data_IF_942469832532
#
_entry.id   IF_942469832532
#
_cell.length_a   1.000
_cell.length_b   1.000
_cell.length_c   1.000
_cell.angle_alpha   90.00
_cell.angle_beta   90.00
_cell.angle_gamma   90.00
#
_symmetry.space_group_name_H-M   'P 1'
#
loop_
_entity.id
_entity.type
_entity.pdbx_description
1 polymer ?
#
# COMPACT_ATOMS: atom_id res chain seq x y z
N UNK A 1 -0.72 -28.36 1.24
CA UNK A 1 -0.33 -27.23 0.32
C UNK A 1 -1.57 -26.81 -0.11
N UNK A 2 -1.88 -25.76 0.22
CA UNK A 2 -2.49 -24.46 0.66
C UNK A 2 -2.29 -23.95 -0.90
N UNK A 3 -3.37 -23.86 -2.48
CA UNK A 3 -3.22 -23.02 -3.72
C UNK A 3 -3.49 -21.74 -3.36
N UNK A 4 -2.35 -20.81 -3.30
CA UNK A 4 -2.67 -19.65 -3.40
C UNK A 4 -3.32 -19.06 -3.99
N UNK A 5 -4.78 -18.74 -3.75
CA UNK A 5 -5.81 -18.27 -5.04
C UNK A 5 -5.79 -16.39 -5.55
N UNK A 6 -5.92 -16.68 -6.30
CA UNK A 6 -4.82 -15.58 -7.20
C UNK A 6 -6.48 -14.65 -6.75
N UNK A 7 -6.50 -13.94 -6.10
CA UNK A 7 -6.96 -12.71 -5.56
C UNK A 7 -6.65 -11.07 -5.23
N UNK A 8 -6.93 -10.73 -6.26
CA UNK A 8 -5.71 -9.02 -6.71
C UNK A 8 -6.38 -8.10 -6.05
N UNK A 9 -6.41 -6.95 -5.58
CA UNK A 9 -6.62 -5.88 -5.54
C UNK A 9 -6.25 -5.39 -6.69
N UNK A 10 -7.59 -4.21 -6.77
CA UNK A 10 -7.80 -3.44 -7.99
C UNK A 10 -8.03 -2.26 -7.96
N UNK A 11 -7.74 -0.90 -8.44
CA UNK A 11 -8.60 0.56 -7.92
C UNK A 11 -9.52 0.23 -9.49
N UNK A 12 -10.96 0.09 -8.46
CA UNK A 12 -11.93 0.31 -9.58
C UNK A 12 -12.72 1.06 -9.53
N UNK A 13 -13.32 1.85 -11.21
CA UNK A 13 -14.08 2.54 -10.90
C UNK A 13 -15.72 1.57 -10.70
N UNK A 14 -16.59 2.36 -9.84
CA UNK A 14 -18.12 2.05 -10.07
C UNK A 14 -18.64 3.06 -11.10
N UNK A 15 -19.14 2.41 -12.18
CA UNK A 15 -19.63 3.45 -13.02
C UNK A 15 -20.56 4.28 -13.01
N UNK A 16 -20.06 5.41 -12.66
CA UNK A 16 -21.21 7.00 -12.37
C UNK A 16 -20.09 8.39 -12.64
N UNK A 17 -20.01 8.65 -13.71
CA UNK A 17 -19.52 9.71 -14.18
C UNK A 17 -18.35 9.30 -15.11
N UNK A 18 -17.84 9.73 -16.16
CA UNK A 18 -17.36 9.89 -17.39
C UNK A 18 -16.02 9.83 -16.81
N UNK A 19 -14.79 9.79 -16.04
CA UNK A 19 -13.96 9.88 -15.61
C UNK A 19 -13.22 8.80 -15.30
N UNK A 20 -11.66 8.93 -16.09
CA UNK A 20 -11.33 7.80 -15.68
C UNK A 20 -10.34 7.55 -14.25
N UNK A 21 -11.02 7.88 -13.23
CA UNK A 21 -9.98 8.42 -12.32
C UNK A 21 -10.36 7.44 -10.88
N UNK A 22 -9.45 6.11 -10.76
CA UNK A 22 -9.96 5.46 -9.89
C UNK A 22 -10.41 5.85 -8.35
N UNK A 23 -11.62 6.03 -7.47
CA UNK A 23 -11.57 6.31 -6.29
C UNK A 23 -12.08 5.06 -5.49
N UNK A 24 -12.08 3.97 -6.14
CA UNK A 24 -12.89 2.45 -5.26
C UNK A 24 -11.13 1.88 -4.52
N UNK A 25 -11.23 0.70 -3.74
CA UNK A 25 -10.44 -0.43 -4.01
C UNK A 25 -11.23 -1.40 -3.69
N UNK A 26 -10.98 -2.36 -5.18
CA UNK A 26 -11.88 -3.28 -5.20
C UNK A 26 -10.97 -4.79 -4.46
N UNK A 27 -11.04 -5.71 -4.02
CA UNK A 27 -10.99 -7.11 -4.32
C UNK A 27 -12.22 -8.12 -5.09
N UNK A 28 -11.05 -8.47 -5.84
CA UNK A 28 -11.61 -9.25 -7.46
C UNK A 28 -11.36 -10.84 -6.81
N UNK A 29 -11.68 -11.88 -7.26
CA UNK A 29 -11.58 -13.14 -7.32
C UNK A 29 -11.52 -13.66 -9.03
N UNK A 30 -10.15 -14.11 -9.69
CA UNK A 30 -10.44 -15.12 -11.19
C UNK A 30 -11.95 -15.78 -11.45
N UNK A 31 -12.88 -15.92 -10.52
CA UNK A 31 -13.54 -16.50 -10.53
C UNK A 31 -15.22 -16.02 -11.09
N UNK A 32 -14.87 -14.57 -10.35
CA UNK A 32 -16.11 -13.84 -10.11
C UNK A 32 -16.00 -12.51 -11.25
N UNK A 33 -16.83 -12.76 -11.96
CA UNK A 33 -17.37 -11.53 -12.46
C UNK A 33 -17.59 -9.97 -12.22
N UNK A 34 -17.68 -10.36 -10.65
CA UNK A 34 -18.12 -9.26 -9.63
C UNK A 34 -17.38 -8.58 -8.35
N UNK A 35 -16.73 -7.82 -7.90
CA UNK A 35 -15.90 -7.99 -6.72
C UNK A 35 -16.55 -7.92 -5.43
N UNK A 36 -15.47 -8.95 -4.64
CA UNK A 36 -15.99 -9.50 -3.81
C UNK A 36 -16.16 -8.58 -2.92
N UNK A 37 -15.35 -7.76 -2.20
CA UNK A 37 -15.33 -6.64 -1.46
C UNK A 37 -15.46 -4.99 -1.86
N UNK A 38 -15.95 -3.87 -1.81
CA UNK A 38 -15.05 -2.82 -2.41
C UNK A 38 -15.29 -2.02 -1.18
N UNK A 39 -14.03 -0.79 -1.16
CA UNK A 39 -14.29 0.34 -0.62
C UNK A 39 -14.42 1.48 -1.23
N UNK A 40 -15.29 2.28 -1.28
CA UNK A 40 -15.98 3.47 -1.92
C UNK A 40 -14.41 5.09 -1.30
N UNK A 41 -14.39 6.01 -1.85
CA UNK A 41 -13.50 6.86 -1.30
C UNK A 41 -12.13 6.36 -0.62
N UNK A 42 -11.55 5.45 -0.54
CA UNK A 42 -10.33 4.98 -0.08
C UNK A 42 -9.49 6.06 0.23
N UNK A 43 -9.24 6.94 -0.27
CA UNK A 43 -8.27 8.19 0.09
C UNK A 43 -9.18 9.20 0.36
N UNK A 44 -10.50 9.40 0.63
CA UNK A 44 -11.77 10.27 1.30
C UNK A 44 -11.88 11.87 0.04
N UNK A 45 -12.12 12.70 0.65
CA UNK A 45 -12.43 13.48 -0.25
C UNK A 45 -11.76 14.55 0.23
N UNK A 46 -11.19 15.63 -1.46
CA UNK A 46 -10.80 17.10 -0.97
C UNK A 46 -11.95 17.96 -0.77
N UNK A 47 -12.24 18.67 -0.43
CA UNK A 47 -13.47 19.30 0.24
C UNK A 47 -12.55 20.90 0.03
N UNK A 48 -13.46 21.76 -1.03
CA UNK A 48 -13.04 23.28 -1.16
C UNK A 48 -14.07 24.19 -1.01
N UNK A 49 -14.17 25.33 -0.85
CA UNK A 49 -15.61 26.24 -0.35
C UNK A 49 -15.88 27.05 -1.78
N UNK A 50 -16.57 27.01 -2.39
CA UNK A 50 -17.24 27.52 -3.50
C UNK A 50 -18.28 28.69 -2.89
N UNK A 51 -18.10 30.41 -3.57
CA UNK A 51 -18.82 31.29 -2.92
C UNK A 51 -20.12 31.05 -3.69
N UNK A 52 -20.48 29.89 -4.40
CA UNK A 52 -21.99 30.00 -5.05
C UNK A 52 -22.74 28.58 -4.58
N UNK A 53 -21.72 27.40 -4.60
CA UNK A 53 -22.16 25.99 -4.69
C UNK A 53 -22.04 25.51 -2.69
N UNK A 54 -21.31 26.25 -2.04
CA UNK A 54 -20.56 25.94 -0.96
C UNK A 54 -19.92 24.97 -0.54
N UNK A 55 -20.00 24.19 0.04
CA UNK A 55 -18.74 22.86 0.10
C UNK A 55 -19.18 22.26 -0.71
N UNK A 56 -17.73 21.81 -1.73
CA UNK A 56 -17.68 21.03 -2.69
C UNK A 56 -16.55 20.31 -2.58
N UNK A 57 -17.27 18.57 -2.12
CA UNK A 57 -16.23 17.69 -1.85
C UNK A 57 -15.52 16.78 -3.36
N UNK A 58 -14.53 16.66 -3.45
CA UNK A 58 -14.06 16.16 -4.75
C UNK A 58 -13.46 15.13 -4.78
N UNK A 59 -13.90 13.65 -4.86
CA UNK A 59 -13.05 12.26 -4.62
C UNK A 59 -11.59 12.80 -4.66
N UNK A 60 -10.93 11.69 -3.80
CA UNK A 60 -9.32 11.78 -4.15
C UNK A 60 -9.17 10.67 -4.64
N UNK A 61 -8.81 10.68 -6.44
CA UNK A 61 -8.12 9.38 -7.11
C UNK A 61 -6.85 8.67 -6.31
N UNK A 62 -6.94 7.45 -6.42
CA UNK A 62 -5.99 6.60 -6.18
C UNK A 62 -4.35 6.42 -7.99
N UNK A 63 -3.68 7.01 -7.21
CA UNK A 63 -2.60 6.95 -8.05
C UNK A 63 -1.77 5.80 -7.95
N UNK A 64 -1.35 5.42 -7.36
CA UNK A 64 -0.71 4.30 -6.97
C UNK A 64 -1.04 3.42 -6.02
N UNK A 65 -0.60 1.49 -6.53
CA UNK A 65 -0.91 0.58 -6.04
C UNK A 65 0.09 -0.38 -5.74
N UNK A 66 0.14 -0.94 -4.64
CA UNK A 66 1.13 -2.06 -4.40
C UNK A 66 0.92 -3.52 -3.79
N UNK A 67 1.27 -4.70 -3.34
CA UNK A 67 0.58 -5.85 -3.28
C UNK A 67 2.76 -6.37 -2.82
N UNK A 68 1.93 -6.53 -1.42
CA UNK A 68 3.27 -7.69 -1.23
C UNK A 68 2.85 -9.23 -1.86
N UNK A 69 4.18 -9.51 -2.51
CA UNK A 69 4.11 -10.96 -3.19
C UNK A 69 3.82 -11.88 -1.82
N UNK A 70 2.76 -12.89 -2.27
CA UNK A 70 2.86 -13.89 -1.59
C UNK A 70 2.24 -13.75 0.08
N UNK A 71 1.78 -12.17 0.15
CA UNK A 71 1.45 -11.80 1.34
C UNK A 71 -0.28 -11.10 1.51
N UNK A 72 -0.53 -10.84 2.43
CA UNK A 72 -1.98 -10.18 2.76
C UNK A 72 -2.30 -8.87 2.78
N UNK A 73 -0.77 -8.24 2.79
CA UNK A 73 -0.93 -6.98 3.15
C UNK A 73 -0.47 -6.39 1.14
N UNK A 74 -1.36 -5.26 1.12
CA UNK A 74 -1.29 -4.11 -0.24
C UNK A 74 -1.39 -2.71 0.25
N UNK A 75 -0.63 -1.74 -0.50
CA UNK A 75 -0.63 -0.68 -0.44
C UNK A 75 -1.73 0.53 -1.33
N UNK A 76 -2.31 0.97 -1.20
CA UNK A 76 -2.32 2.73 -1.94
C UNK A 76 -2.02 3.80 -1.58
N UNK A 77 -1.39 4.59 -3.11
CA UNK A 77 -1.13 6.09 -2.52
C UNK A 77 -2.31 7.01 -3.40
N UNK A 78 -1.94 7.99 -2.94
CA UNK A 78 -2.86 9.39 -3.55
C UNK A 78 -2.63 10.37 -3.64
N UNK A 79 -3.10 11.49 -3.26
CA UNK A 79 -2.88 12.58 -2.93
C UNK A 79 -2.76 13.50 -2.16
N UNK A 80 -3.55 12.87 -1.11
CA UNK A 80 -3.89 12.93 0.00
C UNK A 80 -2.72 13.40 1.28
N UNK A 81 -1.53 12.83 0.77
CA UNK A 81 -0.32 13.30 1.60
C UNK A 81 -0.14 12.14 2.70
N UNK A 82 -0.50 10.72 1.65
CA UNK A 82 -0.73 9.52 2.67
C UNK A 82 -1.16 8.42 2.05
N UNK A 83 0.15 7.34 2.29
CA UNK A 83 0.06 5.53 1.85
C UNK A 83 -0.90 5.31 2.69
N UNK A 84 -1.67 4.85 2.44
CA UNK A 84 -2.56 3.41 3.29
C UNK A 84 -2.22 2.03 3.13
N UNK A 85 -2.14 1.38 4.03
CA UNK A 85 -1.49 0.19 3.93
C UNK A 85 -2.80 -0.72 4.58
N UNK A 86 -3.47 -1.67 3.37
CA UNK A 86 -4.43 -2.93 4.04
C UNK A 86 -3.80 -3.98 4.40
N UNK A 87 -4.75 -4.86 4.77
CA UNK A 87 -4.91 -6.27 5.26
C UNK A 87 -5.89 -6.81 4.55
N UNK A 88 -5.38 -7.76 3.74
CA UNK A 88 -6.73 -8.79 3.14
C UNK A 88 -7.39 -9.77 4.53
N UNK A 89 -8.43 -9.90 4.78
CA UNK A 89 -8.89 -10.98 6.15
C UNK A 89 -8.55 -11.99 5.45
N UNK A 90 -8.24 -13.03 6.43
CA UNK A 90 -7.32 -14.61 6.03
C UNK A 90 -8.62 -15.05 5.63
N UNK A 91 -10.28 -14.92 5.20
CA UNK A 91 -11.46 -15.53 4.45
C UNK A 91 -11.40 -14.97 3.20
N UNK A 92 -10.16 -13.64 2.94
CA UNK A 92 -10.04 -12.93 1.48
C UNK A 92 -11.45 -13.14 0.62
N UNK A 93 -12.15 -12.28 1.89
CA UNK A 93 -13.75 -11.67 1.61
C UNK A 93 -13.88 -9.63 2.07
N UNK A 94 -12.64 -9.69 2.70
CA UNK A 94 -12.71 -8.52 3.13
C UNK A 94 -11.19 -7.84 2.73
N UNK A 95 -11.32 -6.65 3.12
CA UNK A 95 -9.46 -6.40 3.89
C UNK A 95 -9.71 -4.73 4.45
N UNK A 96 -9.22 -4.67 5.51
CA UNK A 96 -9.18 -3.73 6.49
C UNK A 96 -8.34 -2.27 6.22
N UNK A 97 -8.38 -1.02 6.83
CA UNK A 97 -6.86 0.07 6.79
C UNK A 97 -6.32 -1.11 7.86
N UNK A 98 -4.84 -1.14 8.06
CA UNK A 98 -3.98 -1.12 8.91
C UNK A 98 -3.37 -0.29 9.41
N UNK A 99 -2.83 0.03 8.73
CA UNK A 99 -1.82 1.83 8.94
C UNK A 99 -1.97 2.90 8.13
N UNK A 100 -1.17 3.95 8.10
CA UNK A 100 -1.07 4.80 7.42
C UNK A 100 -0.07 5.42 7.97
N UNK A 101 1.43 6.11 6.22
CA UNK A 101 2.07 6.76 6.37
C UNK A 101 2.05 7.90 5.60
N UNK A 102 3.14 8.76 6.30
CA UNK A 102 2.89 10.50 5.92
C UNK A 102 3.72 10.39 4.69
N UNK A 103 3.20 10.79 3.63
CA UNK A 103 3.79 10.86 1.99
C UNK A 103 3.29 12.20 1.55
N UNK A 104 3.75 13.05 1.48
CA UNK A 104 3.75 14.84 1.68
C UNK A 104 4.07 15.14 -0.02
N UNK A 105 2.40 14.89 -1.14
CA UNK A 105 2.95 14.93 -2.21
C UNK A 105 2.11 13.54 -3.03
N UNK A 106 1.83 13.66 -4.50
CA UNK A 106 1.33 12.78 -5.07
C UNK A 106 2.39 11.39 -5.14
N UNK A 107 1.80 10.73 -5.02
CA UNK A 107 2.39 8.97 -4.53
C UNK A 107 2.11 8.50 -5.90
N UNK A 108 3.27 8.37 -6.63
CA UNK A 108 3.24 8.10 -8.20
C UNK A 108 3.37 6.45 -8.26
N UNK A 109 4.13 6.23 -7.69
CA UNK A 109 4.91 4.63 -7.50
C UNK A 109 4.76 3.90 -5.83
N UNK A 110 5.11 2.96 -5.49
CA UNK A 110 5.02 2.05 -4.59
C UNK A 110 5.31 1.16 -4.67
N UNK A 111 5.83 0.57 -3.52
CA UNK A 111 6.62 -1.55 -3.59
C UNK A 111 6.23 -1.65 -2.18
N UNK A 112 6.02 -2.83 -2.33
CA UNK A 112 6.06 -3.70 -0.87
C UNK A 112 7.36 -4.61 -0.97
N UNK A 113 8.16 -4.29 0.23
CA UNK A 113 9.00 -5.62 0.32
C UNK A 113 9.15 -6.18 1.50
N UNK A 114 9.28 -7.44 1.92
CA UNK A 114 9.26 -8.06 3.17
C UNK A 114 10.92 -8.81 2.68
N UNK A 115 12.04 -8.22 3.66
CA UNK A 115 12.95 -8.79 3.17
C UNK A 115 13.34 -9.46 4.37
N UNK A 116 13.24 -11.13 3.90
CA UNK A 116 13.65 -12.42 4.26
C UNK A 116 15.09 -12.37 5.00
N UNK A 117 15.27 -11.88 6.53
CA UNK A 117 16.33 -11.74 7.33
C UNK A 117 17.06 -13.05 6.83
N UNK A 118 17.48 -13.31 5.25
CA UNK A 118 18.15 -14.69 5.27
C UNK A 118 19.64 -13.99 6.27
N UNK A 119 19.95 -15.17 7.24
CA UNK A 119 20.95 -14.63 7.75
C UNK A 119 22.47 -14.67 6.87
N UNK A 120 22.79 -13.54 6.62
CA UNK A 120 24.41 -13.70 5.88
C UNK A 120 24.82 -14.93 6.60
N UNK A 121 25.15 -15.96 5.62
CA UNK A 121 26.34 -17.19 6.08
C UNK A 121 27.49 -16.19 6.66
N UNK A 122 27.70 -15.71 7.77
CA UNK A 122 29.35 -14.78 7.68
C UNK A 122 29.94 -16.72 7.47
N UNK A 123 30.95 -16.35 6.94
CA UNK A 123 31.93 -17.63 6.40
C UNK A 123 32.64 -17.61 8.39
N UNK A 124 31.94 -18.68 8.44
CA UNK A 124 32.57 -19.23 10.23
C UNK A 124 34.06 -19.49 9.58
N UNK A 125 35.18 -18.92 10.06
CA UNK A 125 36.21 -19.75 10.51
C UNK A 125 35.73 -20.29 11.47
N UNK A 126 36.27 -21.86 11.84
CA UNK A 126 35.97 -22.79 12.98
C UNK A 126 36.99 -22.31 13.79
N UNK A 127 36.47 -21.92 15.13
CA UNK A 127 37.04 -21.78 16.30
C UNK A 127 36.10 -23.11 16.87
N UNK A 128 37.49 -23.68 17.24
CA UNK A 128 37.58 -25.19 18.10
C UNK A 128 37.35 -24.38 19.12
N UNK A 129 36.33 -24.46 19.89
CA UNK A 129 35.72 -23.89 21.51
C UNK A 129 34.46 -24.69 21.95
N UNK A 130 34.36 -25.50 22.54
CA UNK A 130 33.21 -26.60 22.87
C UNK A 130 32.23 -25.51 23.69
N UNK A 131 31.64 -24.71 23.55
CA UNK A 131 30.68 -23.92 24.50
C UNK A 131 29.17 -24.45 23.70
N UNK A 132 28.25 -24.88 24.17
CA UNK A 132 26.47 -24.87 23.98
C UNK A 132 26.46 -23.78 24.19
N UNK A 133 26.18 -23.15 23.01
CA UNK A 133 25.01 -22.04 22.85
C UNK A 133 23.98 -22.33 23.24
N UNK A 134 22.96 -21.39 24.21
CA UNK A 134 21.60 -22.02 24.67
C UNK A 134 20.91 -21.69 23.35
N UNK A 135 20.10 -22.23 22.61
CA UNK A 135 19.49 -21.52 21.51
C UNK A 135 17.98 -20.63 22.09
N UNK A 136 18.91 -19.43 22.68
CA UNK A 136 17.87 -18.07 22.52
C UNK A 136 16.63 -18.37 21.01
N UNK A 137 15.61 -18.56 21.47
CA UNK A 137 14.78 -18.52 19.65
C UNK A 137 14.52 -17.01 19.73
N UNK A 138 15.56 -16.25 18.69
CA UNK A 138 15.11 -14.99 18.05
C UNK A 138 13.95 -14.80 17.51
N UNK A 139 12.52 -14.84 17.35
CA UNK A 139 11.54 -14.27 17.27
C UNK A 139 12.15 -13.42 15.74
N UNK A 140 12.17 -14.09 15.09
CA UNK A 140 12.45 -13.40 13.58
C UNK A 140 11.04 -12.26 13.76
N UNK A 141 11.49 -11.11 13.74
CA UNK A 141 10.58 -10.02 13.17
C UNK A 141 10.24 -9.80 11.87
N UNK A 142 9.38 -9.85 11.71
CA UNK A 142 8.64 -9.98 9.87
C UNK A 142 8.65 -8.57 9.95
N UNK A 143 9.53 -7.83 9.37
CA UNK A 143 9.40 -6.39 8.83
C UNK A 143 9.15 -6.29 7.46
N UNK A 144 8.23 -5.00 7.45
CA UNK A 144 7.78 -4.66 6.06
C UNK A 144 8.25 -3.36 5.56
N UNK A 145 8.50 -3.42 4.63
CA UNK A 145 9.62 -2.29 3.66
C UNK A 145 8.57 -1.59 2.52
N UNK A 146 8.18 -1.25 2.93
CA UNK A 146 7.21 -0.07 1.77
C UNK A 146 8.16 1.38 1.48
N UNK A 147 8.16 1.25 0.05
CA UNK A 147 8.85 2.22 -0.73
C UNK A 147 8.08 3.45 -1.40
N UNK A 148 7.72 4.60 -1.23
CA UNK A 148 6.99 5.35 -2.29
C UNK A 148 7.61 6.83 -2.43
N UNK A 149 7.30 6.52 -4.00
CA UNK A 149 7.85 8.03 -4.50
C UNK A 149 7.04 9.16 -5.20
N UNK A 150 7.53 10.21 -4.68
CA UNK A 150 6.62 10.99 -3.85
C UNK A 150 7.06 12.41 -4.96
N UNK A 151 5.73 13.15 -5.89
CA UNK A 151 6.30 14.12 -6.74
C UNK A 151 5.29 15.34 -6.06
N UNK A 152 5.84 16.82 -6.67
CA UNK A 152 4.49 17.85 -6.95
C UNK A 152 3.75 17.60 -7.76
N UNK A 153 3.80 16.73 -8.67
CA UNK A 153 2.79 16.85 -9.94
C UNK A 153 2.68 14.97 -10.07
N UNK A 154 1.03 14.76 -10.28
CA UNK A 154 1.13 13.46 -10.89
C UNK A 154 1.77 13.33 -11.98
N UNK A 155 2.14 11.38 -12.18
CA UNK A 155 2.75 10.55 -13.27
C UNK A 155 1.87 10.86 -14.51
N UNK A 156 1.12 11.41 -14.59
CA UNK A 156 0.51 10.89 -15.93
C UNK A 156 -0.17 12.64 -16.70
N UNK A 157 0.79 13.62 -16.19
CA UNK A 157 0.22 14.87 -16.48
C UNK A 157 0.50 15.90 -15.67
N UNK A 158 0.31 17.13 -15.93
CA UNK A 158 0.25 18.57 -15.61
C UNK A 158 -0.33 19.23 -14.66
N UNK A 159 -1.97 18.75 -14.88
CA UNK A 159 -3.23 19.20 -14.59
C UNK A 159 -3.27 20.13 -13.13
N UNK A 160 -2.29 19.49 -12.47
CA UNK A 160 -2.53 19.76 -10.81
C UNK A 160 -1.21 19.65 -10.03
N UNK A 161 -0.51 20.42 -9.51
CA UNK A 161 0.56 20.73 -8.77
C UNK A 161 0.49 21.31 -7.44
N UNK A 162 1.14 20.37 -6.40
CA UNK A 162 1.06 20.82 -4.87
C UNK A 162 2.81 21.58 -4.57
N UNK A 163 1.73 22.87 -4.65
CA UNK A 163 2.97 24.10 -3.77
C UNK A 163 3.83 23.12 -2.77
N UNK A 164 3.36 22.70 -2.12
CA UNK A 164 3.93 22.34 -0.81
C UNK A 164 4.21 20.77 -0.27
N UNK A 165 4.06 20.16 -1.91
CA UNK A 165 4.72 19.25 -1.92
C UNK A 165 5.81 18.81 -1.87
N UNK A 166 6.33 17.42 -1.65
CA UNK A 166 7.92 17.01 -1.79
C UNK A 166 8.15 16.17 -2.47
N UNK A 167 9.40 16.37 -3.08
CA UNK A 167 9.99 15.14 -3.82
C UNK A 167 10.78 14.39 -3.56
N UNK A 168 10.71 12.65 -4.24
CA UNK A 168 11.86 12.07 -3.52
C UNK A 168 11.41 10.64 -3.15
N UNK A 169 11.82 9.88 -2.87
CA UNK A 169 11.74 8.56 -1.99
C UNK A 169 11.37 9.04 -0.31
N UNK A 170 9.94 8.24 -0.13
CA UNK A 170 9.93 7.69 1.50
C UNK A 170 10.17 6.18 1.17
N UNK A 171 10.54 6.13 2.68
CA UNK A 171 11.29 4.86 2.91
C UNK A 171 10.02 4.49 4.42
N UNK A 172 9.61 3.52 4.36
CA UNK A 172 9.13 3.34 5.68
C UNK A 172 9.05 2.16 6.46
N UNK A 173 9.52 1.52 7.68
CA UNK A 173 9.58 -0.32 7.98
C UNK A 173 8.38 -0.15 8.93
N UNK A 174 8.12 -1.08 8.92
CA UNK A 174 6.74 -1.72 9.63
C UNK A 174 7.05 -3.24 10.20
N UNK A 175 6.93 -2.53 11.79
CA UNK A 175 6.84 -4.68 12.01
C UNK A 175 5.36 -5.18 11.89
N UNK A 176 5.96 -6.34 11.22
CA UNK A 176 4.57 -6.94 11.30
C UNK A 176 4.68 -8.29 12.54
N UNK A 177 3.39 -8.36 13.18
CA UNK A 177 3.16 -9.06 14.22
C UNK A 177 2.40 -10.06 13.96
#
# INVERSE_FOLDING_TARGET
>A
MGTLSSHFPTAGDTADSGLPLSRSLCLWTVTKKKPIHTVQFAHGFNEHVSESEGIIGTPRWITSLATLPYGDVFASGSWDGQVRLWKIDERIRSFSLLTTIAAPGFVNSLQLIAPSLRPTKETQVPRMDGRKKDKSTEKESKNLVVVAGVAKEPRLGRWMRFKDGKEGAIIAVIPMQ
#
